data_IF_618700753966
#
_entry.id   IF_618700753966
#
_cell.length_a   1.000
_cell.length_b   1.000
_cell.length_c   1.000
_cell.angle_alpha   90.00
_cell.angle_beta   90.00
_cell.angle_gamma   90.00
#
_symmetry.space_group_name_H-M   'P 1'
#
loop_
_entity.id
_entity.type
_entity.pdbx_description
1 polymer ?
#
# COMPACT_ATOMS: atom_id res chain seq x y z
N UNK A 1 0.99 -13.53 -9.05
CA UNK A 1 1.83 -12.43 -9.48
C UNK A 1 0.42 -11.60 -10.13
N UNK A 2 0.68 -10.27 -10.29
CA UNK A 2 -0.32 -9.63 -10.33
C UNK A 2 -0.44 -9.32 -12.36
N UNK A 3 -1.29 -9.49 -12.82
CA UNK A 3 -1.72 -9.27 -14.13
C UNK A 3 -1.81 -7.65 -14.21
N UNK A 4 -1.56 -7.03 -15.17
CA UNK A 4 -1.71 -6.12 -15.61
C UNK A 4 -3.10 -4.59 -15.42
N UNK A 5 -4.01 -5.40 -16.28
CA UNK A 5 -5.67 -5.21 -15.54
C UNK A 5 -5.90 -5.16 -13.92
N UNK A 6 -5.46 -5.93 -13.41
CA UNK A 6 -6.04 -6.59 -11.85
C UNK A 6 -5.62 -5.36 -11.50
N UNK A 7 -4.50 -5.26 -11.73
CA UNK A 7 -3.69 -4.19 -10.62
C UNK A 7 -4.10 -2.62 -11.12
N UNK A 8 -4.12 -2.22 -12.51
CA UNK A 8 -4.72 -1.31 -12.77
C UNK A 8 -6.07 -0.79 -12.07
N UNK A 9 -7.13 -2.20 -12.05
CA UNK A 9 -8.38 -1.83 -11.65
C UNK A 9 -8.17 -1.86 -9.76
N UNK A 10 -7.65 -2.76 -9.34
CA UNK A 10 -7.55 -2.94 -7.83
C UNK A 10 -6.64 -2.21 -7.00
N UNK A 11 -5.28 -1.92 -7.24
CA UNK A 11 -3.83 -1.70 -7.16
C UNK A 11 -4.06 -0.72 -5.83
N UNK A 12 -4.94 0.42 -6.36
CA UNK A 12 -5.17 1.76 -5.38
C UNK A 12 -6.43 1.59 -4.59
N UNK A 13 -7.11 0.53 -4.26
CA UNK A 13 -7.91 0.24 -3.45
C UNK A 13 -6.94 -0.53 -2.51
N UNK A 14 -6.56 -1.66 -2.67
CA UNK A 14 -5.58 -2.25 -1.86
C UNK A 14 -5.00 -1.58 -1.12
N UNK A 15 -3.91 -0.40 -1.34
CA UNK A 15 -3.63 0.39 -0.97
C UNK A 15 -3.77 1.31 -0.12
N UNK A 16 -4.90 1.62 -0.70
CA UNK A 16 -6.00 3.08 0.59
C UNK A 16 -6.28 2.17 1.97
N UNK A 17 -6.64 3.12 2.74
CA UNK A 17 -6.84 2.91 4.81
C UNK A 17 -8.72 3.16 4.56
N UNK A 18 -8.65 2.21 4.39
CA UNK A 18 -10.50 1.96 4.76
C UNK A 18 -10.71 1.88 6.54
N UNK A 19 -11.11 2.52 7.17
CA UNK A 19 -11.47 3.25 8.19
C UNK A 19 -10.30 3.26 9.40
N UNK A 20 -10.11 1.81 9.66
CA UNK A 20 -8.93 1.57 10.70
C UNK A 20 -8.08 0.34 10.28
N UNK A 21 -8.22 0.09 9.34
CA UNK A 21 -7.04 -1.11 8.01
C UNK A 21 -6.17 -0.23 6.57
N UNK A 22 -5.14 -0.50 6.94
CA UNK A 22 -4.51 -0.63 5.78
C UNK A 22 -3.53 -1.73 5.65
N UNK A 23 -3.51 -2.06 4.24
CA UNK A 23 -2.61 -3.39 3.93
C UNK A 23 -1.22 -3.09 3.42
N UNK A 24 -0.45 -3.50 4.22
CA UNK A 24 1.09 -3.31 3.49
C UNK A 24 1.88 -4.66 3.57
N UNK A 25 2.81 -4.98 2.91
CA UNK A 25 3.74 -5.75 2.31
C UNK A 25 3.90 -6.38 0.53
N UNK A 26 4.95 -7.01 0.33
CA UNK A 26 5.68 -6.90 -1.31
C UNK A 26 4.33 -7.09 -2.21
N UNK A 27 3.28 -7.53 -1.62
CA UNK A 27 1.79 -7.74 -2.83
C UNK A 27 1.36 -6.74 -2.63
N UNK A 28 1.46 -5.42 -1.53
CA UNK A 28 0.92 -3.82 -1.90
C UNK A 28 1.85 -2.92 -2.46
N UNK A 29 3.33 -3.76 -3.10
CA UNK A 29 3.91 -3.05 -3.91
C UNK A 29 4.71 -2.70 -5.25
N UNK A 30 5.47 -2.60 -6.40
CA UNK A 30 5.74 -2.89 -7.25
C UNK A 30 6.77 -3.70 -7.21
N UNK A 31 7.58 -4.22 -5.40
CA UNK A 31 8.63 -4.98 -6.00
C UNK A 31 8.60 -6.29 -5.55
N UNK A 32 7.34 -7.15 -6.51
CA UNK A 32 7.13 -8.73 -5.43
C UNK A 32 7.86 -9.40 -5.03
N UNK A 33 8.12 -10.26 -4.56
CA UNK A 33 8.94 -11.36 -3.50
C UNK A 33 10.48 -10.85 -3.42
N UNK A 34 10.31 -9.80 -2.81
CA UNK A 34 11.86 -8.95 -1.94
C UNK A 34 11.01 -8.31 -0.95
N UNK A 35 12.20 -8.46 -0.39
CA UNK A 35 12.07 -8.07 1.38
C UNK A 35 11.38 -6.31 1.01
N UNK A 36 12.75 -6.22 0.28
CA UNK A 36 12.84 -4.32 -0.21
C UNK A 36 11.17 -4.15 -0.49
N UNK A 37 10.32 -4.91 -1.25
CA UNK A 37 9.31 -4.00 -1.58
C UNK A 37 8.16 -4.26 -0.14
N UNK A 38 7.99 -5.01 0.79
CA UNK A 38 7.91 -4.82 1.91
C UNK A 38 8.02 -4.12 3.09
N UNK A 39 9.12 -3.75 3.01
CA UNK A 39 9.83 -2.55 3.91
C UNK A 39 9.08 -1.29 3.05
N UNK A 40 9.41 -0.56 1.41
CA UNK A 40 8.85 0.38 0.91
C UNK A 40 7.20 0.80 0.88
N UNK A 41 6.29 -0.79 1.32
CA UNK A 41 5.16 -1.09 1.27
C UNK A 41 4.74 -0.37 2.80
N UNK A 42 5.41 -0.69 3.32
CA UNK A 42 4.93 -0.23 4.93
C UNK A 42 5.61 1.32 4.98
N UNK A 43 6.64 1.73 4.92
CA UNK A 43 7.01 3.30 4.87
C UNK A 43 5.78 3.80 4.01
N UNK A 44 5.23 3.91 3.13
CA UNK A 44 3.77 4.43 2.51
C UNK A 44 3.01 3.94 3.03
N UNK A 45 2.57 3.11 3.69
CA UNK A 45 1.37 2.58 4.67
C UNK A 45 1.21 3.60 6.03
N UNK A 46 2.77 3.92 6.84
CA UNK A 46 2.48 4.27 8.10
C UNK A 46 2.74 5.98 7.10
N UNK A 47 3.32 6.06 6.51
CA UNK A 47 3.26 7.69 6.05
C UNK A 47 1.57 8.18 5.72
N UNK A 48 0.95 7.63 5.08
CA UNK A 48 -0.41 7.78 4.67
C UNK A 48 -0.60 7.81 6.02
N UNK A 49 -1.18 7.04 6.88
CA UNK A 49 -1.64 7.01 7.90
C UNK A 49 -1.02 8.10 9.18
N UNK A 50 0.28 8.49 9.10
CA UNK A 50 0.51 9.59 9.54
C UNK A 50 -0.39 11.16 9.20
N UNK A 51 -0.22 11.14 7.77
CA UNK A 51 -1.11 12.23 7.12
C UNK A 51 -2.36 12.30 7.47
N UNK A 52 -2.86 11.10 7.66
CA UNK A 52 -4.63 11.08 8.12
C UNK A 52 -4.87 11.56 9.58
N UNK A 53 -3.86 11.08 10.71
CA UNK A 53 -4.25 11.04 12.02
C UNK A 53 -3.78 12.55 12.01
N UNK A 54 -2.52 13.48 11.67
CA UNK A 54 -2.13 14.66 12.07
C UNK A 54 -2.96 15.56 11.28
N UNK A 55 -4.19 15.53 10.75
CA UNK A 55 -5.16 16.27 9.61
C UNK A 55 -3.97 16.60 8.76
N UNK A 56 -3.17 16.23 7.81
CA UNK A 56 -2.11 17.01 6.78
C UNK A 56 -2.68 16.44 5.60
N UNK A 57 -3.89 17.01 5.71
CA UNK A 57 -4.90 16.68 4.25
C UNK A 57 -5.97 16.59 4.41
#
# INVERSE_FOLDING_TARGET
>A
MWTEEARRTHYKTLCSIDKRIVLAGEHASYVGCWQEGAILSALDAITRLHQRIVGAA
#
